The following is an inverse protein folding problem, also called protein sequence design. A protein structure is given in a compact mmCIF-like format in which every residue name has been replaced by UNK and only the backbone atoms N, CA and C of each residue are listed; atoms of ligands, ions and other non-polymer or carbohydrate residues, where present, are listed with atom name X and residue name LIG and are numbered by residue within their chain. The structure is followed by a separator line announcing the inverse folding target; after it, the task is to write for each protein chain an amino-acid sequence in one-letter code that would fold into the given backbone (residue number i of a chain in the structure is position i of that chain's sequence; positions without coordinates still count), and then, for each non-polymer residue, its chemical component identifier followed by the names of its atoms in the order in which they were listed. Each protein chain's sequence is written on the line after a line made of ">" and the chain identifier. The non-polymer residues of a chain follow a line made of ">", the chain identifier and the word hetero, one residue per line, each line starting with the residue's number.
data_IF_668828918485
#
_entry.id   IF_668828918485
#
_cell.length_a   1.000
_cell.length_b   1.000
_cell.length_c   1.000
_cell.angle_alpha   90.00
_cell.angle_beta   90.00
_cell.angle_gamma   90.00
#
_symmetry.space_group_name_H-M   'P 1'
#
loop_
_entity.id
_entity.type
_entity.pdbx_description
1 polymer ?
#
# COMPACT_ATOMS: atom_id res chain seq x y z
N UNK A 1 14.05 10.59 -4.66
CA UNK A 1 13.88 11.95 -3.64
C UNK A 1 12.23 11.90 -3.51
N UNK A 2 11.20 11.84 -4.15
CA UNK A 2 9.99 11.92 -3.62
C UNK A 2 9.74 10.31 -2.52
N UNK A 3 9.53 9.15 -3.14
CA UNK A 3 10.05 8.66 -2.07
C UNK A 3 10.35 8.04 -0.78
N UNK A 4 11.48 8.33 -0.47
CA UNK A 4 12.14 8.98 0.61
C UNK A 4 11.11 10.21 1.26
N UNK A 5 11.00 11.17 0.95
CA UNK A 5 10.33 12.41 1.65
C UNK A 5 8.71 11.34 1.45
N UNK A 6 8.28 10.45 1.37
CA UNK A 6 6.54 10.19 1.31
C UNK A 6 6.89 8.96 2.47
N UNK A 7 8.05 8.27 2.50
CA UNK A 7 8.19 7.45 3.48
C UNK A 7 8.84 7.92 4.90
N UNK A 8 9.50 9.26 4.75
CA UNK A 8 9.52 9.69 6.09
C UNK A 8 8.37 10.66 6.59
N UNK A 9 7.71 11.01 5.52
CA UNK A 9 6.21 11.39 5.88
C UNK A 9 4.99 10.72 6.57
N UNK A 10 5.18 9.19 5.98
CA UNK A 10 4.29 8.31 6.59
C UNK A 10 4.81 8.21 8.20
N UNK A 11 6.40 7.69 8.43
CA UNK A 11 6.46 7.99 9.32
C UNK A 11 6.34 8.57 10.68
N UNK A 12 6.19 9.54 10.30
CA UNK A 12 5.36 10.95 11.31
C UNK A 12 4.24 11.12 11.17
N UNK A 13 3.46 10.60 10.03
CA UNK A 13 2.22 10.27 10.59
C UNK A 13 1.60 9.21 11.16
N UNK A 14 2.38 8.06 11.53
CA UNK A 14 2.24 7.31 11.85
C UNK A 14 2.34 7.33 13.36
N UNK A 15 3.53 8.14 14.53
CA UNK A 15 3.34 8.26 15.15
C UNK A 15 2.62 9.92 16.15
N UNK A 16 1.63 9.96 15.56
CA UNK A 16 1.01 11.16 15.46
C UNK A 16 -0.47 10.19 16.21
N UNK A 17 -0.49 10.79 17.28
CA UNK A 17 -1.65 10.34 18.26
C UNK A 17 -3.41 10.11 17.34
N UNK A 18 -3.19 11.12 17.03
CA UNK A 18 -4.56 11.93 16.54
C UNK A 18 -5.28 11.31 14.92
N UNK A 19 -4.30 10.69 14.47
CA UNK A 19 -4.70 9.74 13.55
C UNK A 19 -5.15 8.37 12.98
N UNK A 20 -6.69 7.39 12.75
CA UNK A 20 -6.97 6.69 13.18
C UNK A 20 -6.29 6.24 11.89
N UNK A 21 -6.34 6.44 10.47
CA UNK A 21 -6.11 5.38 9.06
C UNK A 21 -5.08 6.34 8.93
N UNK A 22 -4.31 5.24 8.03
CA UNK A 22 -3.24 5.47 7.06
C UNK A 22 -3.46 5.05 5.86
N UNK A 23 -3.48 5.19 4.64
CA UNK A 23 -3.77 4.74 3.59
C UNK A 23 -2.14 4.93 2.67
N UNK A 24 -1.71 3.69 2.75
CA UNK A 24 -0.25 3.41 1.33
C UNK A 24 -1.13 3.10 0.32
N UNK A 25 -1.60 3.83 -0.64
CA UNK A 25 -2.22 3.75 -1.98
C UNK A 25 -0.98 3.10 -2.75
N UNK A 26 -1.13 1.72 -3.62
CA UNK A 26 0.20 1.07 -4.61
C UNK A 26 1.48 1.37 -3.69
N UNK A 27 1.97 1.28 -2.27
CA UNK A 27 3.28 1.32 -1.90
C UNK A 27 4.18 -0.06 -2.46
N UNK A 28 3.54 -0.91 -2.97
CA UNK A 28 4.11 -2.41 -3.38
C UNK A 28 4.96 -1.88 -4.64
N UNK A 29 4.44 -0.93 -5.56
CA UNK A 29 4.95 -0.43 -6.70
C UNK A 29 6.58 -0.03 -6.00
N UNK A 30 6.88 1.23 -4.94
CA UNK A 30 8.29 1.42 -4.67
C UNK A 30 8.72 0.19 -4.65
N UNK A 31 8.47 -0.92 -3.96
CA UNK A 31 8.84 -2.22 -3.55
C UNK A 31 9.89 -2.92 -4.60
N UNK A 32 8.55 -3.07 -5.86
CA UNK A 32 8.60 -3.32 -7.39
C UNK A 32 9.59 -2.80 -8.00
N UNK A 33 9.81 -1.14 -7.93
CA UNK A 33 11.20 -0.48 -8.64
C UNK A 33 12.17 -0.42 -7.55
N UNK A 34 12.63 -1.29 -6.60
CA UNK A 34 13.74 -1.17 -5.88
C UNK A 34 13.64 0.38 -5.31
N UNK A 35 12.82 1.07 -4.71
CA UNK A 35 12.99 2.33 -4.54
C UNK A 35 12.44 2.54 -2.95
N UNK A 36 12.04 1.19 -2.54
CA UNK A 36 12.27 0.62 -0.57
C UNK A 36 12.64 -0.39 -0.72
N UNK A 37 13.29 -1.18 0.45
CA UNK A 37 12.95 -2.87 0.70
C UNK A 37 11.92 -3.35 1.75
N UNK A 38 11.59 -4.72 1.78
CA UNK A 38 10.66 -5.14 2.64
C UNK A 38 10.60 -4.81 4.10
N UNK A 39 11.88 -4.23 4.54
CA UNK A 39 12.29 -4.23 5.86
C UNK A 39 12.15 -2.64 5.94
N UNK A 40 12.16 -1.60 5.06
CA UNK A 40 10.95 -0.59 5.40
C UNK A 40 10.02 -0.63 5.30
N UNK A 41 8.96 -1.34 4.53
CA UNK A 41 7.58 -1.81 4.96
C UNK A 41 7.42 -2.37 6.06
N UNK A 42 8.14 -3.48 6.75
CA UNK A 42 8.16 -3.77 8.64
C UNK A 42 8.12 -3.09 9.25
N UNK A 43 9.06 -1.90 9.40
CA UNK A 43 9.21 -1.08 10.28
C UNK A 43 7.93 0.07 10.37
N UNK A 44 7.55 -0.01 9.24
CA UNK A 44 6.30 0.97 9.11
C UNK A 44 5.30 -0.17 9.91
N UNK A 45 5.11 -0.89 9.66
CA UNK A 45 3.76 -2.05 10.40
C UNK A 45 4.22 -1.84 11.98
N UNK A 46 5.39 -2.29 12.15
CA UNK A 46 5.90 -2.84 13.88
C UNK A 46 5.90 -0.78 14.31
N UNK A 47 6.56 0.46 13.64
CA UNK A 47 6.08 1.46 13.79
C UNK A 47 4.84 2.09 14.03
N UNK A 48 3.83 1.76 13.79
CA UNK A 48 2.49 2.58 14.39
C UNK A 48 1.88 2.27 15.70
N UNK A 49 1.73 3.58 15.71
CA UNK A 49 0.54 3.43 17.02
C UNK A 49 -0.58 2.28 16.97
N UNK A 50 -0.70 2.00 17.96
CA UNK A 50 -1.45 0.94 18.46
C UNK A 50 -2.85 1.49 17.84
N UNK A 51 -3.68 2.43 17.75
CA UNK A 51 -4.95 2.85 17.45
C UNK A 51 -4.94 3.07 16.19
N UNK A 52 -3.68 3.34 15.78
CA UNK A 52 -4.04 3.40 13.95
C UNK A 52 -3.88 2.29 12.90
N UNK A 53 -4.67 2.57 12.21
CA UNK A 53 -4.86 1.49 10.86
C UNK A 53 -4.31 1.71 9.91
N UNK A 54 -3.43 1.15 9.55
CA UNK A 54 -2.38 1.24 8.14
C UNK A 54 -3.20 0.05 6.82
N UNK A 55 -3.18 0.69 6.09
CA UNK A 55 -3.98 0.26 5.00
C UNK A 55 -3.16 0.08 3.66
N UNK A 56 -2.29 -0.55 3.49
CA UNK A 56 -1.77 -0.96 2.03
C UNK A 56 -1.94 -1.22 0.73
N UNK A 57 -2.39 -0.37 -0.26
CA UNK A 57 -2.60 -1.55 -1.94
C UNK A 57 -1.22 -1.49 -2.34
N UNK A 58 -1.68 -2.77 -3.40
CA UNK A 58 -0.59 -2.63 -4.74
C UNK A 58 -0.84 -4.64 -4.73
N UNK A 59 -0.15 -5.09 -5.73
CA UNK A 59 -0.08 -6.55 -6.45
C UNK A 59 1.45 -6.85 -5.97
N UNK A 60 0.87 -8.14 -5.16
CA UNK A 60 2.39 -9.66 -5.70
C UNK A 60 3.04 -8.96 -4.02
N UNK A 61 2.57 -8.37 -2.99
CA UNK A 61 3.23 -8.22 -1.89
C UNK A 61 4.19 -9.06 -1.10
N UNK A 62 5.41 -9.42 -1.11
CA UNK A 62 6.70 -10.36 -0.74
C UNK A 62 5.56 -11.00 0.84
N UNK A 63 6.05 -12.33 1.03
CA UNK A 63 5.23 -13.50 2.21
C UNK A 63 5.40 -12.69 3.60
N UNK A 64 6.99 -11.95 3.45
CA UNK A 64 6.63 -11.35 5.01
C UNK A 64 6.16 -10.55 5.26
N UNK A 65 5.40 -9.52 3.94
CA UNK A 65 4.78 -8.27 4.61
C UNK A 65 3.70 -9.00 4.52
N UNK A 66 2.66 -9.71 4.22
CA UNK A 66 1.78 -10.75 4.31
C UNK A 66 1.49 -11.16 6.13
N UNK A 67 2.71 -12.19 6.03
CA UNK A 67 2.60 -12.44 7.48
C UNK A 67 2.57 -11.69 8.57
N UNK A 68 3.10 -10.45 8.47
CA UNK A 68 3.17 -9.08 9.24
C UNK A 68 1.91 -8.71 9.28
N UNK A 69 0.91 -8.72 8.42
CA UNK A 69 -0.88 -8.50 8.45
C UNK A 69 -1.64 -8.76 9.14
N UNK A 70 -2.33 -8.44 9.98
CA UNK A 70 -3.65 -8.93 10.35
C UNK A 70 -4.68 -9.29 9.60
N UNK A 71 -4.90 -8.36 8.69
CA UNK A 71 -6.00 -8.56 7.59
C UNK A 71 -4.98 -8.47 5.89
N UNK A 72 -5.25 -9.53 5.00
CA UNK A 72 -5.29 -9.73 3.90
C UNK A 72 -6.22 -9.78 3.10
N UNK A 73 -6.51 -9.10 2.21
CA UNK A 73 -7.53 -9.46 0.99
C UNK A 73 -7.02 -9.51 -0.35
N UNK A 74 -7.12 -10.68 -1.15
CA UNK A 74 -6.60 -10.78 -2.86
C UNK A 74 -8.13 -10.59 -3.71
N UNK A 75 -7.23 -9.20 -4.29
CA UNK A 75 -8.75 -9.24 -5.33
C UNK A 75 -7.83 -9.77 -7.09
N UNK A 76 -9.07 -10.88 -7.14
CA UNK A 76 -9.03 -11.51 -8.16
C UNK A 76 -9.62 -11.29 -9.47
N UNK A 77 -9.28 -11.06 -10.43
CA UNK A 77 -9.81 -10.66 -11.98
C UNK A 77 -10.56 -11.69 -12.29
N UNK A 78 -11.80 -12.04 -12.22
CA UNK A 78 -12.42 -12.71 -12.46
C UNK A 78 -12.90 -12.30 -14.04
N UNK A 79 -13.05 -11.35 -14.56
CA UNK A 79 -13.17 -10.67 -15.77
C UNK A 79 -13.36 -9.09 -15.78
N UNK A 80 -12.95 -8.19 -16.46
CA UNK A 80 -12.38 -7.05 -16.65
C UNK A 80 -12.97 -6.45 -18.20
N UNK A 81 -13.44 -5.01 -18.01
CA UNK A 81 -14.14 -4.44 -19.31
C UNK A 81 -12.81 -4.13 -20.39
N UNK A 82 -11.87 -4.00 -19.90
CA UNK A 82 -10.73 -3.50 -20.39
C UNK A 82 -10.17 -4.77 -21.45
N UNK A 83 -10.06 -6.04 -20.91
CA UNK A 83 -9.27 -7.33 -20.86
C UNK A 83 -10.48 -8.47 -22.25
N UNK A 84 -11.66 -7.71 -21.61
CA UNK A 84 -12.95 -9.17 -22.43
C UNK A 84 -13.63 -7.65 -23.64
N UNK A 85 -13.29 -6.90 -23.29
CA UNK A 85 -13.93 -5.74 -24.10
C UNK A 85 -13.06 -4.80 -25.30
N UNK A 86 -11.91 -4.77 -24.75
CA UNK A 86 -11.04 -3.50 -25.11
C UNK A 86 -11.59 -1.83 -24.93
N UNK A 87 -12.22 -2.32 -23.48
CA UNK A 87 -12.97 -0.65 -23.54
C UNK A 87 -11.85 0.12 -21.87
N UNK A 88 -11.19 1.00 -22.65
CA UNK A 88 -10.37 1.64 -21.78
C UNK A 88 -10.57 2.55 -20.77
N UNK A 89 -9.54 2.97 -19.96
CA UNK A 89 -10.19 3.91 -19.08
C UNK A 89 -10.91 5.17 -19.05
N UNK A 90 -12.11 5.19 -17.52
CA UNK A 90 -13.34 5.68 -18.02
C UNK A 90 -13.09 6.62 -16.50
N UNK A 91 -13.41 8.40 -17.23
CA UNK A 91 -13.68 9.28 -16.25
C UNK A 91 -14.25 9.22 -15.13
N UNK A 92 -13.96 9.04 -13.60
CA UNK A 92 -15.04 8.53 -12.57
C UNK A 92 -15.14 7.34 -12.24
N UNK A 93 -14.36 6.82 -13.07
CA UNK A 93 -14.62 4.86 -13.04
C UNK A 93 -13.27 4.40 -12.14
N UNK A 94 -12.04 4.35 -13.10
CA UNK A 94 -11.12 4.04 -13.33
C UNK A 94 -9.43 5.21 -13.02
N UNK A 95 -10.21 6.37 -13.28
CA UNK A 95 -9.56 7.41 -12.79
C UNK A 95 -10.70 8.95 -12.42
#
# INVERSE_FOLDING_TARGET
>A
EFVSYAYQYTQKVLDDQDVDIVILDEINNALRYELLEVDDILRLIESKNEKTELIMTGRGFADEILAAADLVTEMKAIKHPYQDQGITSRRGIEY
#
